data_IF_931262076054
#
_entry.id   IF_931262076054
#
_cell.length_a   1.000
_cell.length_b   1.000
_cell.length_c   1.000
_cell.angle_alpha   90.00
_cell.angle_beta   90.00
_cell.angle_gamma   90.00
#
_symmetry.space_group_name_H-M   'P 1'
#
loop_
_entity.id
_entity.type
_entity.pdbx_description
1 polymer ?
#
# COMPACT_ATOMS: atom_id res chain seq x y z
N UNK A 1 68.50 -22.20 2.95
CA UNK A 1 66.82 -22.45 2.28
C UNK A 1 66.12 -22.79 3.74
N UNK A 2 66.28 -23.74 4.49
CA UNK A 2 65.10 -23.96 5.85
C UNK A 2 64.39 -23.01 6.50
N UNK A 3 64.91 -21.68 6.76
CA UNK A 3 64.31 -20.67 7.74
C UNK A 3 63.16 -20.05 6.64
N UNK A 4 62.93 -19.60 4.91
CA UNK A 4 62.43 -19.16 4.50
C UNK A 4 61.03 -20.57 4.32
N UNK A 5 61.44 -21.70 4.42
CA UNK A 5 60.17 -23.01 4.24
C UNK A 5 59.31 -23.07 5.63
N UNK A 6 60.20 -22.84 6.77
CA UNK A 6 59.64 -22.53 8.10
C UNK A 6 58.77 -21.35 8.64
N UNK A 7 59.11 -20.54 8.04
CA UNK A 7 57.71 -18.84 7.88
C UNK A 7 56.96 -19.08 7.00
N UNK A 8 56.84 -19.64 5.74
CA UNK A 8 55.57 -20.29 4.66
C UNK A 8 55.09 -21.23 5.62
N UNK A 9 55.54 -21.70 6.20
CA UNK A 9 54.34 -22.96 6.54
C UNK A 9 53.68 -22.62 7.87
N UNK A 10 54.16 -21.64 9.29
CA UNK A 10 53.64 -20.85 10.13
C UNK A 10 52.89 -19.19 9.33
N UNK A 11 52.76 -19.06 8.55
CA UNK A 11 51.99 -17.80 7.47
C UNK A 11 50.89 -18.91 7.56
N UNK A 12 51.04 -19.94 6.64
CA UNK A 12 49.74 -20.70 5.64
C UNK A 12 48.96 -21.02 7.31
N UNK A 13 49.95 -21.51 8.21
CA UNK A 13 48.78 -22.44 9.70
C UNK A 13 47.86 -21.10 9.89
N UNK A 14 48.47 -19.81 10.34
CA UNK A 14 47.60 -18.44 10.53
C UNK A 14 46.64 -18.45 9.92
N UNK A 15 46.77 -18.58 8.56
CA UNK A 15 45.77 -18.05 7.30
C UNK A 15 44.56 -19.19 7.72
N UNK A 16 45.19 -20.26 8.14
CA UNK A 16 44.32 -21.29 7.94
C UNK A 16 43.06 -21.60 9.40
N UNK A 17 43.86 -21.22 10.25
CA UNK A 17 43.16 -20.92 11.55
C UNK A 17 42.45 -19.48 11.90
N UNK A 18 42.95 -18.44 11.26
CA UNK A 18 42.28 -17.17 11.01
C UNK A 18 41.07 -17.84 10.03
N UNK A 19 40.94 -18.60 8.97
CA UNK A 19 39.89 -18.68 8.45
C UNK A 19 38.73 -19.64 8.76
N UNK A 20 39.26 -20.66 9.56
CA UNK A 20 38.19 -21.21 10.36
C UNK A 20 37.52 -20.08 11.62
N UNK A 21 38.39 -19.54 12.15
CA UNK A 21 37.63 -18.60 13.10
C UNK A 21 36.36 -17.73 12.21
N UNK A 22 36.93 -17.40 11.30
CA UNK A 22 36.00 -16.43 10.22
C UNK A 22 34.72 -16.71 10.16
N UNK A 23 34.75 -18.45 9.28
CA UNK A 23 33.76 -19.13 9.03
C UNK A 23 32.68 -19.45 10.15
N UNK A 24 33.66 -19.98 11.46
CA UNK A 24 32.99 -20.04 12.54
C UNK A 24 32.15 -18.66 13.16
N UNK A 25 32.62 -17.79 13.03
CA UNK A 25 32.08 -16.60 13.32
C UNK A 25 30.51 -16.13 12.37
N UNK A 26 30.79 -16.24 10.90
CA UNK A 26 29.87 -15.65 9.87
C UNK A 26 28.84 -17.22 9.82
N UNK A 27 29.19 -18.39 10.42
CA UNK A 27 27.69 -19.25 10.35
C UNK A 27 27.31 -19.07 11.80
N UNK A 28 27.68 -18.72 12.55
CA UNK A 28 27.03 -18.29 14.02
C UNK A 28 26.17 -16.92 13.94
N UNK A 29 26.69 -15.80 13.28
CA UNK A 29 26.07 -14.93 13.10
C UNK A 29 24.56 -15.33 12.25
N UNK A 30 24.84 -15.81 11.08
CA UNK A 30 23.80 -16.46 10.19
C UNK A 30 22.60 -16.99 10.94
N UNK A 31 23.32 -17.82 11.58
CA UNK A 31 21.92 -18.56 12.66
C UNK A 31 21.42 -17.67 13.43
N UNK A 32 21.93 -16.97 14.31
CA UNK A 32 21.29 -16.24 15.60
C UNK A 32 20.53 -15.71 14.28
N UNK A 33 20.25 -15.05 13.39
CA UNK A 33 19.80 -14.15 12.50
C UNK A 33 18.35 -14.68 11.70
N UNK A 34 18.60 -15.90 11.64
CA UNK A 34 17.91 -16.90 11.15
C UNK A 34 16.51 -17.10 12.15
N UNK A 35 17.13 -17.46 13.84
CA UNK A 35 16.67 -18.19 15.11
C UNK A 35 15.72 -16.19 15.34
N UNK A 36 16.20 -15.26 14.82
CA UNK A 36 15.09 -13.99 15.41
C UNK A 36 14.18 -13.61 14.30
N UNK A 37 14.45 -13.78 13.37
CA UNK A 37 13.49 -13.91 12.36
C UNK A 37 11.94 -14.54 12.28
N UNK A 38 12.95 -15.79 12.50
CA UNK A 38 11.75 -16.95 12.78
C UNK A 38 11.09 -16.87 13.73
N UNK A 39 11.61 -16.57 15.08
CA UNK A 39 10.71 -15.86 16.13
C UNK A 39 9.63 -14.92 16.20
N UNK A 40 10.59 -13.81 15.29
CA UNK A 40 9.75 -13.28 15.11
C UNK A 40 8.27 -12.99 14.02
N UNK A 41 8.53 -14.08 12.99
CA UNK A 41 7.51 -13.91 12.17
C UNK A 41 6.46 -15.02 12.85
N UNK A 42 6.64 -15.36 14.18
CA UNK A 42 5.62 -16.69 14.94
C UNK A 42 4.87 -15.29 15.62
N UNK A 43 5.43 -14.60 15.88
CA UNK A 43 5.14 -13.17 16.91
C UNK A 43 3.81 -12.44 15.71
N UNK A 44 4.06 -12.26 14.44
CA UNK A 44 3.20 -12.28 13.36
C UNK A 44 2.20 -12.70 13.24
N UNK A 45 2.45 -13.75 12.89
CA UNK A 45 1.33 -15.18 12.72
C UNK A 45 0.37 -14.83 13.82
N UNK A 46 0.65 -14.95 15.32
CA UNK A 46 -0.03 -15.06 16.61
C UNK A 46 -0.67 -13.64 16.45
N UNK A 47 0.10 -12.39 16.07
CA UNK A 47 -1.22 -10.71 15.82
C UNK A 47 -2.23 -11.10 15.00
N UNK A 48 -1.86 -11.92 13.60
CA UNK A 48 -2.69 -11.91 12.33
C UNK A 48 -4.28 -12.60 13.06
N UNK A 49 -3.52 -14.25 13.72
CA UNK A 49 -4.96 -14.92 13.97
C UNK A 49 -5.78 -14.48 15.25
N UNK A 50 -4.58 -13.56 16.04
CA UNK A 50 -6.10 -12.75 17.16
C UNK A 50 -6.77 -11.62 16.49
N UNK A 51 -6.25 -11.11 15.64
CA UNK A 51 -6.99 -10.15 14.85
C UNK A 51 -8.08 -10.66 13.88
N UNK A 52 -7.60 -11.97 13.44
CA UNK A 52 -8.83 -12.70 12.52
C UNK A 52 -9.95 -13.14 13.15
N UNK A 53 -9.37 -14.08 14.32
CA UNK A 53 -10.52 -14.81 15.36
C UNK A 53 -11.48 -13.47 15.92
N UNK A 54 -10.72 -12.29 16.59
CA UNK A 54 -11.55 -11.10 17.52
C UNK A 54 -12.32 -10.29 16.39
N UNK A 55 -12.21 -10.07 14.69
CA UNK A 55 -12.93 -9.84 13.81
C UNK A 55 -13.62 -9.91 13.06
N UNK A 56 -13.64 -11.55 13.08
CA UNK A 56 -14.50 -12.68 12.65
C UNK A 56 -14.10 -12.46 10.99
N UNK A 57 -12.85 -12.06 10.80
CA UNK A 57 -12.05 -12.01 9.41
C UNK A 57 -11.47 -13.39 8.71
N UNK A 58 -12.24 -13.82 7.36
CA UNK A 58 -12.12 -15.37 6.75
C UNK A 58 -11.21 -15.32 6.38
N UNK A 59 -10.05 -14.26 5.88
CA UNK A 59 -8.99 -14.44 4.93
C UNK A 59 -8.18 -12.86 5.10
N UNK A 60 -6.76 -12.99 4.97
CA UNK A 60 -5.70 -11.43 5.39
C UNK A 60 -4.58 -11.62 4.76
N UNK A 61 -4.46 -11.03 3.84
CA UNK A 61 -2.64 -11.35 2.98
C UNK A 61 -1.95 -10.23 3.61
N UNK A 62 -0.91 -10.54 3.70
CA UNK A 62 -0.10 -9.52 4.92
C UNK A 62 1.45 -9.44 4.09
N UNK A 63 1.82 -8.31 3.85
CA UNK A 63 3.67 -8.20 3.08
C UNK A 63 4.10 -6.91 4.23
N UNK A 64 5.46 -7.57 4.58
CA UNK A 64 6.03 -6.66 5.95
C UNK A 64 7.51 -6.64 4.33
N UNK A 65 7.47 -5.36 4.71
CA UNK A 65 8.85 -4.75 3.68
C UNK A 65 10.15 -4.31 5.16
N UNK A 66 11.17 -4.56 4.93
CA UNK A 66 12.03 -4.19 6.34
C UNK A 66 13.27 -3.83 5.57
N UNK A 67 13.97 -2.49 5.50
CA UNK A 67 15.35 -2.73 5.01
C UNK A 67 15.60 -2.57 3.44
N UNK A 68 14.23 -2.17 2.96
CA UNK A 68 14.35 -2.55 1.54
C UNK A 68 14.14 -4.20 1.29
N UNK A 69 14.06 -5.39 1.96
CA UNK A 69 13.70 -6.92 1.51
C UNK A 69 12.67 -6.79 2.33
N UNK A 70 11.58 -8.07 1.56
CA UNK A 70 10.73 -8.60 1.79
C UNK A 70 10.89 -9.77 3.12
N UNK A 71 10.16 -9.31 4.32
CA UNK A 71 10.58 -9.79 5.61
C UNK A 71 9.40 -10.69 5.61
N UNK A 72 8.14 -10.31 5.30
CA UNK A 72 7.27 -11.39 5.31
C UNK A 72 6.32 -10.86 4.18
N UNK A 73 5.42 -12.39 3.48
CA UNK A 73 4.81 -12.35 2.78
C UNK A 73 4.00 -13.34 2.83
N UNK A 74 2.92 -13.10 2.95
CA UNK A 74 1.70 -14.48 3.39
C UNK A 74 0.68 -14.39 3.66
N UNK A 75 -0.09 -15.37 3.37
CA UNK A 75 -1.37 -15.47 3.25
C UNK A 75 -1.62 -16.32 4.65
N UNK A 76 -3.16 -15.86 4.81
CA UNK A 76 -3.83 -16.40 6.11
C UNK A 76 -5.82 -16.59 5.64
N UNK A 77 -5.88 -18.03 6.34
CA UNK A 77 -7.61 -18.00 5.75
C UNK A 77 -8.02 -18.31 4.78
N UNK A 78 -9.27 -17.92 4.19
CA UNK A 78 -9.48 -18.33 3.11
C UNK A 78 -9.93 -16.98 2.17
N UNK A 79 -9.89 -16.95 0.71
CA UNK A 79 -10.37 -16.38 0.32
C UNK A 79 -11.55 -16.06 -0.03
N UNK A 80 -12.07 -17.67 -0.10
CA UNK A 80 -13.65 -17.71 0.01
C UNK A 80 -13.81 -19.10 0.69
N UNK A 81 -14.68 -18.85 1.55
CA UNK A 81 -15.03 -19.96 2.65
C UNK A 81 -15.82 -21.35 2.39
N UNK A 82 -16.55 -21.12 1.17
CA UNK A 82 -17.45 -21.99 0.98
C UNK A 82 -16.76 -23.07 -0.20
N UNK A 83 -15.81 -22.59 -1.14
CA UNK A 83 -15.19 -23.57 -1.74
C UNK A 83 -13.79 -23.47 -0.92
N UNK A 84 -13.29 -23.26 -0.16
CA UNK A 84 -12.33 -23.40 0.77
C UNK A 84 -11.06 -23.42 0.39
N UNK A 85 -11.19 -22.17 -0.68
CA UNK A 85 -10.14 -21.69 -1.20
C UNK A 85 -8.86 -20.68 -0.13
N UNK A 86 -8.02 -20.80 -0.17
CA UNK A 86 -7.17 -20.35 0.92
C UNK A 86 -6.42 -18.37 -0.10
N UNK A 87 -6.29 -17.96 0.88
CA UNK A 87 -5.25 -16.25 0.70
C UNK A 87 -3.84 -17.40 0.40
N UNK A 88 -3.44 -16.56 -0.20
CA UNK A 88 -2.08 -16.98 -0.71
C UNK A 88 -1.58 -15.26 -1.09
N UNK A 89 -0.33 -14.80 -1.48
CA UNK A 89 0.54 -13.55 -1.71
C UNK A 89 -0.75 -13.23 -2.61
N UNK A 90 -0.62 -13.76 -3.79
CA UNK A 90 -1.28 -13.46 -4.81
C UNK A 90 -2.79 -13.35 -5.15
N UNK A 91 -3.45 -13.47 -4.28
CA UNK A 91 -5.16 -13.32 -4.02
C UNK A 91 -5.30 -11.81 -3.78
N UNK A 92 -6.58 -11.15 -4.75
CA UNK A 92 -6.88 -9.74 -5.22
C UNK A 92 -7.51 -9.62 -3.94
N UNK A 93 -7.81 -8.52 -3.13
CA UNK A 93 -8.11 -7.80 -2.77
C UNK A 93 -8.93 -6.28 -2.90
N UNK A 94 -9.85 -5.93 -2.60
CA UNK A 94 -10.47 -4.70 -2.95
C UNK A 94 -10.13 -3.61 -2.11
N UNK A 95 -9.22 -2.69 -2.38
CA UNK A 95 -8.95 -1.61 -1.49
C UNK A 95 -9.21 -0.85 -1.19
N UNK A 96 -10.32 -0.49 -1.40
CA UNK A 96 -11.76 0.52 -0.73
C UNK A 96 -10.91 1.97 -1.41
N UNK A 97 -10.96 2.51 -0.52
CA UNK A 97 -11.02 4.17 0.07
C UNK A 97 -9.20 4.50 -0.46
N UNK A 98 -8.01 3.07 -0.02
CA UNK A 98 -6.97 3.27 -0.35
C UNK A 98 -6.40 3.35 -1.97
N UNK A 99 -7.29 3.32 -2.72
CA UNK A 99 -7.75 4.21 -4.23
C UNK A 99 -7.05 5.24 -4.36
N UNK A 100 -7.87 6.17 -3.31
CA UNK A 100 -7.77 7.56 -3.59
C UNK A 100 -6.42 8.08 -3.41
N UNK A 101 -5.64 7.38 -3.08
CA UNK A 101 -4.41 7.64 -3.29
C UNK A 101 -3.75 7.76 -4.09
N UNK A 102 -3.62 6.09 -5.26
CA UNK A 102 -3.52 6.31 -6.36
C UNK A 102 -4.23 7.05 -7.73
N UNK A 103 -4.96 7.44 -7.35
CA UNK A 103 -6.31 8.72 -7.83
C UNK A 103 -4.90 10.04 -7.70
N UNK A 104 -4.39 10.02 -6.71
CA UNK A 104 -4.03 11.19 -6.16
C UNK A 104 -2.92 11.40 -6.51
N UNK A 105 -1.97 10.78 -6.66
CA UNK A 105 -0.89 10.34 -7.51
C UNK A 105 -0.77 10.70 -8.76
N UNK A 106 -1.51 9.86 -9.62
CA UNK A 106 -1.69 10.02 -10.99
C UNK A 106 -1.86 11.76 -11.44
N UNK A 107 -3.32 12.33 -10.56
CA UNK A 107 -2.98 13.99 -10.67
C UNK A 107 -1.53 14.45 -10.55
N UNK A 108 -1.27 14.18 -9.13
CA UNK A 108 0.05 15.06 -9.27
C UNK A 108 0.92 14.91 -10.28
N UNK A 109 0.95 13.60 -11.06
CA UNK A 109 1.96 13.44 -12.33
C UNK A 109 1.21 14.17 -12.83
N UNK A 110 0.25 14.14 -13.53
CA UNK A 110 -0.06 14.92 -14.81
C UNK A 110 0.04 16.98 -14.34
N UNK A 111 -0.23 16.85 -13.31
CA UNK A 111 0.49 18.28 -12.55
C UNK A 111 2.36 18.26 -13.17
N UNK A 112 2.66 17.49 -12.40
CA UNK A 112 4.17 17.93 -12.81
C UNK A 112 4.26 17.81 -14.23
N UNK A 113 3.76 17.37 -15.05
CA UNK A 113 3.93 17.32 -16.66
C UNK A 113 3.18 18.13 -17.43
N UNK A 114 2.41 19.43 -16.49
CA UNK A 114 1.97 20.38 -16.82
C UNK A 114 1.01 20.34 -18.12
N UNK A 115 0.09 19.51 -17.95
CA UNK A 115 -1.23 19.07 -18.38
C UNK A 115 -2.48 19.52 -17.94
N UNK A 116 -2.10 19.86 -16.14
CA UNK A 116 -3.09 20.23 -15.12
C UNK A 116 -2.75 21.16 -14.11
N UNK A 117 -3.60 22.09 -13.82
CA UNK A 117 -2.92 22.84 -13.15
C UNK A 117 -3.77 22.41 -11.05
N UNK A 118 -2.85 22.29 -10.09
CA UNK A 118 -4.00 21.91 -9.07
C UNK A 118 -5.36 23.21 -8.88
N UNK A 119 -4.94 24.26 -9.10
CA UNK A 119 -5.78 25.62 -9.14
C UNK A 119 -6.91 25.40 -10.14
N UNK A 120 -6.58 24.65 -11.47
CA UNK A 120 -7.69 25.24 -12.31
C UNK A 120 -9.03 25.07 -11.69
N UNK A 121 -10.08 25.09 -12.08
CA UNK A 121 -11.50 24.83 -11.67
C UNK A 121 -11.71 23.35 -12.40
N UNK A 122 -12.50 22.77 -11.98
CA UNK A 122 -13.16 21.19 -12.34
C UNK A 122 -13.74 21.58 -13.49
N UNK A 123 -14.73 22.82 -13.87
CA UNK A 123 -15.13 23.38 -15.43
C UNK A 123 -14.12 23.00 -16.86
N UNK A 124 -12.76 23.59 -16.39
CA UNK A 124 -11.61 23.67 -17.25
C UNK A 124 -12.08 22.25 -18.04
N UNK A 125 -11.89 21.05 -16.95
CA UNK A 125 -11.64 19.56 -17.88
C UNK A 125 -13.10 19.33 -18.08
N UNK A 126 -14.06 19.36 -17.37
CA UNK A 126 -15.33 18.84 -17.47
C UNK A 126 -16.47 19.97 -17.69
N UNK A 127 -16.37 20.47 -19.25
CA UNK A 127 -17.63 21.75 -19.23
C UNK A 127 -18.45 21.39 -18.75
N UNK A 128 -19.04 22.49 -18.31
CA UNK A 128 -20.39 22.61 -17.55
C UNK A 128 -20.75 22.03 -16.09
N UNK A 129 -19.17 21.50 -15.60
CA UNK A 129 -19.57 20.76 -14.22
C UNK A 129 -19.50 22.45 -13.10
N UNK A 130 -20.96 22.17 -12.23
CA UNK A 130 -20.94 23.14 -11.05
C UNK A 130 -21.53 22.43 -9.83
N UNK A 131 -21.15 22.96 -8.98
CA UNK A 131 -22.26 22.44 -7.42
C UNK A 131 -22.67 24.07 -7.41
N UNK A 132 -23.84 23.72 -6.13
CA UNK A 132 -24.68 24.83 -5.48
C UNK A 132 -24.18 25.02 -4.70
N UNK A 133 -24.31 26.44 -3.89
CA UNK A 133 -24.43 26.90 -2.85
C UNK A 133 -24.90 27.85 -2.40
N UNK A 134 -25.80 27.94 -1.11
CA UNK A 134 -26.85 29.22 -1.32
C UNK A 134 -27.42 29.51 -2.66
N UNK A 135 -27.68 28.67 -3.23
CA UNK A 135 -28.60 28.88 -4.82
C UNK A 135 -27.45 29.67 -5.44
N UNK A 136 -26.31 29.80 -5.44
CA UNK A 136 -25.71 30.26 -6.15
C UNK A 136 -24.56 29.25 -6.87
N UNK A 137 -24.16 29.16 -8.57
CA UNK A 137 -23.41 28.14 -8.86
C UNK A 137 -21.58 28.14 -8.30
N UNK A 138 -20.89 27.15 -8.03
CA UNK A 138 -19.88 27.64 -7.51
C UNK A 138 -19.15 26.67 -8.58
N UNK A 139 -17.98 26.91 -8.51
CA UNK A 139 -16.61 26.27 -9.37
C UNK A 139 -15.83 25.76 -8.18
N UNK A 140 -15.23 24.56 -8.17
CA UNK A 140 -14.47 23.80 -7.04
C UNK A 140 -13.13 23.55 -8.03
N UNK A 141 -11.94 23.43 -7.03
CA UNK A 141 -10.68 23.10 -7.81
C UNK A 141 -10.14 21.50 -7.77
N UNK A 142 -9.71 21.56 -8.39
CA UNK A 142 -8.69 19.84 -8.73
C UNK A 142 -8.20 19.82 -7.15
N UNK A 143 -7.65 21.11 -6.57
CA UNK A 143 -7.18 20.84 -4.73
C UNK A 143 -7.69 20.55 -3.52
N UNK A 144 -9.11 21.29 -4.10
CA UNK A 144 -10.20 21.41 -3.30
C UNK A 144 -10.71 19.68 -3.37
N UNK A 145 -10.63 19.20 -4.36
CA UNK A 145 -10.96 17.81 -4.36
C UNK A 145 -10.37 16.97 -3.46
N UNK A 146 -9.06 17.20 -3.93
CA UNK A 146 -7.93 16.27 -3.67
C UNK A 146 -7.38 16.35 -2.10
N UNK A 147 -7.77 17.57 -1.55
CA UNK A 147 -8.00 18.27 -0.10
C UNK A 147 -9.14 17.35 0.45
N UNK A 148 -10.07 16.75 -0.25
CA UNK A 148 -11.10 16.90 0.78
C UNK A 148 -11.90 18.34 1.16
N UNK A 149 -11.73 19.54 0.36
CA UNK A 149 -12.73 20.92 1.25
C UNK A 149 -13.17 21.30 0.43
N UNK A 150 -13.81 20.84 -0.35
CA UNK A 150 -14.42 21.48 -2.00
C UNK A 150 -16.20 21.65 -1.57
N UNK A 151 -16.49 20.90 -0.07
CA UNK A 151 -17.76 21.14 0.52
C UNK A 151 -18.95 19.74 -0.27
N UNK A 152 -18.27 19.02 -1.41
CA UNK A 152 -19.27 18.52 -1.35
C UNK A 152 -19.85 16.55 -1.07
N UNK A 153 -20.65 16.85 -0.46
CA UNK A 153 -21.18 15.65 0.74
C UNK A 153 -20.81 14.14 0.22
N UNK A 154 -20.62 13.91 1.52
CA UNK A 154 -19.96 11.91 1.72
C UNK A 154 -20.66 11.35 0.88
N UNK A 155 -21.87 11.43 1.01
CA UNK A 155 -23.33 10.90 0.71
C UNK A 155 -23.28 10.79 -0.43
N UNK A 156 -23.07 12.15 -1.35
CA UNK A 156 -23.76 12.31 -2.85
C UNK A 156 -24.24 11.17 -3.49
N UNK A 157 -23.42 10.20 -3.51
CA UNK A 157 -23.52 9.12 -4.50
C UNK A 157 -24.02 7.91 -3.95
N UNK A 158 -24.62 7.83 -2.55
CA UNK A 158 -25.29 6.47 -1.75
C UNK A 158 -26.27 5.90 -2.54
N UNK A 159 -27.20 7.23 -2.75
CA UNK A 159 -28.66 6.67 -3.01
C UNK A 159 -28.74 5.55 -4.53
N UNK A 160 -27.07 5.80 -6.07
CA UNK A 160 -26.86 5.27 -6.61
C UNK A 160 -26.32 4.29 -6.77
N UNK A 161 -25.81 3.87 -5.60
CA UNK A 161 -24.45 2.93 -5.58
C UNK A 161 -24.98 1.35 -6.02
N UNK A 162 -25.97 1.29 -5.86
CA UNK A 162 -26.57 0.16 -6.27
C UNK A 162 -26.95 -0.13 -7.86
N UNK A 163 -27.06 1.12 -8.59
CA UNK A 163 -27.37 1.10 -9.81
C UNK A 163 -26.78 0.25 -11.04
N UNK A 164 -27.10 -0.79 -12.12
CA UNK A 164 -25.86 -0.84 -13.37
C UNK A 164 -25.37 0.35 -13.81
N UNK A 165 -25.87 1.41 -13.42
CA UNK A 165 -25.16 2.79 -14.57
C UNK A 165 -23.62 3.21 -13.59
N UNK A 166 -24.09 3.09 -12.00
CA UNK A 166 -22.90 3.79 -11.31
C UNK A 166 -21.08 3.47 -11.43
N UNK A 167 -21.12 2.24 -12.62
CA UNK A 167 -20.26 1.85 -13.06
C UNK A 167 -19.07 2.95 -14.11
N UNK A 168 -20.20 3.96 -14.11
CA UNK A 168 -19.70 5.11 -15.52
C UNK A 168 -19.30 5.97 -14.49
N UNK A 169 -17.86 6.45 -14.73
CA UNK A 169 -17.55 7.55 -14.48
C UNK A 169 -18.19 8.87 -14.80
N UNK A 170 -19.03 8.81 -16.07
CA UNK A 170 -19.66 9.84 -16.76
C UNK A 170 -21.00 10.14 -15.93
N UNK A 171 -21.48 9.21 -15.57
CA UNK A 171 -22.89 9.02 -14.33
C UNK A 171 -22.63 9.42 -13.33
N UNK A 172 -21.62 9.65 -12.84
CA UNK A 172 -21.06 9.82 -11.24
C UNK A 172 -20.64 11.71 -11.21
N UNK A 173 -20.10 11.85 -12.52
CA UNK A 173 -19.91 13.45 -12.77
C UNK A 173 -21.34 14.49 -12.94
N UNK A 174 -22.24 13.66 -13.62
CA UNK A 174 -23.34 13.80 -13.70
C UNK A 174 -24.31 13.90 -12.87
N UNK A 175 -24.50 13.00 -12.05
CA UNK A 175 -25.22 12.85 -10.94
C UNK A 175 -24.98 14.05 -9.65
N UNK A 176 -23.80 14.11 -9.60
CA UNK A 176 -23.08 15.26 -8.61
C UNK A 176 -23.37 16.57 -9.00
N UNK A 177 -23.07 17.08 -10.78
CA UNK A 177 -23.50 18.30 -11.32
C UNK A 177 -24.63 19.20 -10.76
N UNK A 178 -24.69 20.37 -10.29
CA UNK A 178 -25.78 20.90 -9.83
C UNK A 178 -25.95 20.58 -8.03
N UNK A 179 -25.38 19.60 -7.87
CA UNK A 179 -25.97 19.26 -6.40
C UNK A 179 -25.14 20.42 -5.03
N UNK A 180 -26.14 20.38 -4.23
CA UNK A 180 -25.65 21.52 -3.23
C UNK A 180 -24.24 21.11 -2.10
N UNK A 181 -23.73 22.17 -1.56
CA UNK A 181 -22.37 21.68 -1.11
C UNK A 181 -22.83 22.48 0.53
N UNK A 182 -21.96 21.67 1.01
CA UNK A 182 -22.24 21.58 3.11
C UNK A 182 -21.58 22.37 3.27
N UNK A 183 -20.48 23.18 2.59
CA UNK A 183 -19.77 23.97 2.92
C UNK A 183 -19.50 24.96 1.80
N UNK A 184 -19.25 26.25 1.87
CA UNK A 184 -18.58 27.06 0.85
C UNK A 184 -17.08 26.29 0.14
N UNK A 185 -16.96 26.27 -1.14
CA UNK A 185 -15.65 25.90 -1.30
C UNK A 185 -14.20 26.48 -0.98
#
# INVERSE_FOLDING_TARGET
MKKKQFIITIVAMMILILSGILTKHYTAHSKTESMLTHHSQKQIDHIVHSAMNNGKIPGVSVLIVKDNKVFLNKGYGYANVDQKMKVTPQTKFEIASNTKAFTGYGILQLAEEGKLNLNDKVSKYIPDFYMTYNDEKKDITIKQLLGHTSGIPSDITEEDHYSEDYNSLKHIVEYAKGKELNNAP
#
